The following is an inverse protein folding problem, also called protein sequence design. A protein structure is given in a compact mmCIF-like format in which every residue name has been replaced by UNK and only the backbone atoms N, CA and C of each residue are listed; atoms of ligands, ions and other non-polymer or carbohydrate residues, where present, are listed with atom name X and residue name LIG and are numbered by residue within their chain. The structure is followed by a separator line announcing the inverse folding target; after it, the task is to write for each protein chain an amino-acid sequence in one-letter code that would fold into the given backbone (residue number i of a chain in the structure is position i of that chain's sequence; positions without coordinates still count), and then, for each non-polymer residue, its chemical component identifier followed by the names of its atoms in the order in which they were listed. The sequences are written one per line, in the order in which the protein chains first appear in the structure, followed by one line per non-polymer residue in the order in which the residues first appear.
data_IF_765407409110
#
_entry.id   IF_765407409110
#
_cell.length_a   1.000
_cell.length_b   1.000
_cell.length_c   1.000
_cell.angle_alpha   90.00
_cell.angle_beta   90.00
_cell.angle_gamma   90.00
#
_symmetry.space_group_name_H-M   'P 1'
#
loop_
_entity.id
_entity.type
_entity.pdbx_description
1 polymer ?
#
# COMPACT_ATOMS: atom_id res chain seq x y z
N UNK A 1 -13.03 -3.81 -9.80
CA UNK A 1 -11.44 -4.16 -10.07
C UNK A 1 -10.46 -2.70 -10.68
N UNK A 2 -9.60 -2.24 -9.33
CA UNK A 2 -9.21 -0.63 -9.26
C UNK A 2 -7.26 -1.15 -9.85
N UNK A 3 -7.36 -2.61 -10.09
CA UNK A 3 -5.83 -2.54 -10.09
C UNK A 3 -5.23 -3.19 -11.93
N UNK A 4 -6.63 -3.37 -12.12
CA UNK A 4 -6.41 -3.78 -14.11
C UNK A 4 -5.83 -2.57 -15.28
N UNK A 5 -5.98 -1.67 -14.39
CA UNK A 5 -5.46 -0.22 -15.75
C UNK A 5 -3.75 -0.44 -15.23
N UNK A 6 -3.35 -0.05 -14.06
CA UNK A 6 -2.13 -0.51 -13.54
C UNK A 6 -1.11 -1.75 -14.36
N UNK A 7 -1.25 -2.55 -14.10
CA UNK A 7 -0.87 -4.20 -14.68
C UNK A 7 -0.39 -3.88 -16.08
N UNK A 8 -1.76 -3.35 -16.84
CA UNK A 8 -1.99 -3.18 -18.34
C UNK A 8 -0.92 -1.89 -18.94
N UNK A 9 -0.36 -0.91 -18.16
CA UNK A 9 0.52 0.38 -18.37
C UNK A 9 1.59 0.39 -17.95
N UNK A 10 1.97 -0.79 -17.10
CA UNK A 10 3.27 -0.94 -16.50
C UNK A 10 3.95 0.55 -15.41
N UNK A 11 2.40 0.73 -14.67
CA UNK A 11 2.87 2.07 -14.07
C UNK A 11 3.41 1.52 -12.46
N UNK A 12 4.46 1.97 -12.26
CA UNK A 12 4.92 1.41 -10.63
C UNK A 12 3.78 1.61 -9.46
N UNK A 13 3.63 0.28 -8.88
CA UNK A 13 2.64 0.61 -8.01
C UNK A 13 3.13 -0.05 -6.75
N UNK A 14 2.43 0.47 -5.49
CA UNK A 14 2.65 -0.43 -4.04
C UNK A 14 0.90 -0.15 -3.11
N UNK A 15 1.52 -1.25 -2.88
CA UNK A 15 -0.19 -1.46 -1.95
C UNK A 15 0.14 -1.87 -0.48
N UNK A 16 -0.21 -0.82 0.37
CA UNK A 16 0.16 -0.80 1.60
C UNK A 16 -1.16 -0.38 2.63
N UNK A 17 -0.51 -1.26 4.07
CA UNK A 17 -1.74 -1.39 5.16
C UNK A 17 -1.82 0.16 6.04
N UNK A 18 -3.32 0.65 5.05
CA UNK A 18 -3.55 2.19 5.69
C UNK A 18 -4.19 2.07 7.03
N UNK A 19 -4.85 0.88 7.63
CA UNK A 19 -5.96 0.38 8.98
C UNK A 19 -6.63 -0.29 8.66
N UNK A 20 -7.58 -0.49 9.54
CA UNK A 20 -8.46 -1.59 9.63
C UNK A 20 -10.43 -0.63 9.41
N UNK A 21 -10.91 -1.68 9.04
CA UNK A 21 -12.35 -1.41 9.04
C UNK A 21 -12.93 -1.25 10.21
N UNK A 22 -14.02 -0.48 10.92
CA UNK A 22 -14.70 -0.74 11.61
C UNK A 22 -15.04 -2.51 12.03
N UNK A 23 -14.85 -3.23 11.36
CA UNK A 23 -15.73 -4.57 11.02
C UNK A 23 -14.22 -5.21 11.54
N UNK A 24 -13.02 -4.94 11.67
CA UNK A 24 -11.95 -5.47 12.03
C UNK A 24 -10.84 -6.03 10.66
N UNK A 25 -11.54 -5.53 9.81
CA UNK A 25 -10.33 -6.35 8.32
C UNK A 25 -9.52 -5.22 7.54
N UNK A 26 -8.55 -5.71 7.27
CA UNK A 26 -7.55 -4.79 7.06
C UNK A 26 -7.99 -4.29 5.47
N UNK A 27 -7.26 -2.76 5.61
CA UNK A 27 -7.68 -1.81 4.53
C UNK A 27 -6.26 -1.56 3.94
N UNK A 28 -6.36 -1.82 2.44
CA UNK A 28 -4.88 -1.19 2.15
C UNK A 28 -5.14 -0.40 1.03
N UNK A 29 -3.56 0.69 0.76
CA UNK A 29 -4.09 1.80 0.16
C UNK A 29 -2.84 1.77 -0.82
N UNK A 30 -3.45 2.13 -2.53
CA UNK A 30 -2.61 1.74 -3.05
C UNK A 30 -1.87 3.52 -3.93
N UNK A 31 -1.23 3.39 -3.96
CA UNK A 31 0.61 4.50 -4.40
C UNK A 31 0.82 3.91 -5.32
N UNK A 32 0.42 5.08 -6.20
CA UNK A 32 0.91 4.61 -7.92
C UNK A 32 1.43 5.93 -8.43
N UNK A 33 2.86 4.99 -8.89
CA UNK A 33 4.03 6.17 -9.27
C UNK A 33 3.50 6.40 -10.82
N UNK A 34 4.36 7.04 -11.59
CA UNK A 34 4.86 7.36 -13.28
C UNK A 34 5.93 6.04 -13.64
N UNK A 35 5.80 6.04 -14.89
CA UNK A 35 6.84 4.94 -15.08
C UNK A 35 8.04 4.95 -14.49
N UNK A 36 8.80 4.32 -13.80
CA UNK A 36 10.39 4.66 -14.13
C UNK A 36 10.06 5.04 -12.71
N UNK A 37 9.02 5.36 -11.31
CA UNK A 37 8.95 6.22 -9.97
C UNK A 37 9.16 4.80 -8.99
N UNK A 38 9.88 4.22 -9.42
CA UNK A 38 10.26 2.96 -8.26
C UNK A 38 10.62 3.94 -6.39
N UNK A 39 11.45 4.83 -6.86
CA UNK A 39 11.83 5.34 -5.29
C UNK A 39 10.62 6.51 -5.17
N UNK A 40 10.66 7.02 -5.57
CA UNK A 40 9.24 8.23 -5.23
C UNK A 40 8.22 7.05 -4.75
N UNK A 41 7.86 5.63 -5.39
CA UNK A 41 6.77 4.91 -4.81
C UNK A 41 7.08 4.27 -3.15
N UNK A 42 8.47 3.82 -3.49
CA UNK A 42 9.08 3.06 -2.09
C UNK A 42 9.21 4.66 -1.22
N UNK A 43 9.51 5.59 -1.19
CA UNK A 43 10.28 6.88 -0.77
C UNK A 43 8.28 6.92 -0.01
N UNK A 44 7.44 7.50 -0.75
CA UNK A 44 6.21 7.42 -0.13
C UNK A 44 5.53 6.66 0.68
N UNK A 45 5.59 5.11 0.44
CA UNK A 45 4.99 3.95 0.83
C UNK A 45 6.28 4.11 2.15
N UNK A 46 7.45 4.57 2.64
CA UNK A 46 8.04 4.91 3.87
C UNK A 46 7.70 5.81 4.84
N UNK A 47 7.30 6.87 4.01
CA UNK A 47 6.82 7.80 5.04
C UNK A 47 5.81 8.02 5.45
N UNK A 48 4.54 6.62 4.96
CA UNK A 48 3.50 6.68 5.09
C UNK A 48 3.73 5.53 6.43
N UNK A 49 4.53 4.67 6.42
CA UNK A 49 4.91 3.66 7.53
C UNK A 49 5.51 4.38 8.75
N UNK A 50 6.51 5.37 8.06
CA UNK A 50 6.93 5.95 10.25
C UNK A 50 5.86 6.81 10.21
N UNK A 51 4.61 7.28 9.57
CA UNK A 51 3.37 8.35 10.32
C UNK A 51 2.44 6.97 10.81
N UNK A 52 2.49 6.34 10.26
CA UNK A 52 1.28 5.30 10.96
C UNK A 52 1.93 3.69 10.80
N UNK A 53 2.76 3.69 12.25
CA UNK A 53 2.95 2.33 12.10
C UNK A 53 2.41 1.30 12.22
N UNK A 54 2.26 0.06 11.28
CA UNK A 54 1.54 -1.08 10.88
C UNK A 54 1.83 -2.51 11.50
N UNK A 55 3.27 -2.32 11.82
CA UNK A 55 3.99 -3.63 11.87
C UNK A 55 3.31 -4.72 13.10
N UNK A 56 2.71 -3.38 14.38
CA UNK A 56 2.44 -4.11 15.22
C UNK A 56 0.98 -5.21 15.05
N UNK A 57 0.28 -5.29 13.99
CA UNK A 57 -1.22 -5.55 13.46
C UNK A 57 -1.16 -6.17 12.98
N UNK A 58 -0.36 -7.98 13.54
CA UNK A 58 -0.62 -9.25 13.12
C UNK A 58 -2.07 -9.79 13.45
N UNK A 59 -2.44 -10.87 11.95
CA UNK A 59 -3.39 -11.14 12.15
C UNK A 59 -3.31 -12.32 13.55
N UNK A 60 -4.19 -12.54 14.35
CA UNK A 60 -3.75 -14.26 15.35
C UNK A 60 -3.86 -15.50 14.65
N UNK A 61 -2.81 -15.39 13.51
CA UNK A 61 -2.49 -16.43 13.15
C UNK A 61 -1.93 -17.58 13.83
N UNK A 62 -2.25 -18.70 14.77
CA UNK A 62 -1.63 -20.20 15.36
C UNK A 62 -0.74 -20.68 14.25
#
# INVERSE_FOLDING_TARGET
PYTMPINMIGSTAASIPCGFSSDGLPVGLHIIGDHGAESTVFAASAAFEKARPWIQHRPPVG
#
